data_IF_563801146726
#
_entry.id   IF_563801146726
#
_cell.length_a   1.000
_cell.length_b   1.000
_cell.length_c   1.000
_cell.angle_alpha   90.00
_cell.angle_beta   90.00
_cell.angle_gamma   90.00
#
_symmetry.space_group_name_H-M   'P 1'
#
loop_
_entity.id
_entity.type
_entity.pdbx_description
1 polymer ?
#
# COMPACT_ATOMS: atom_id res chain seq x y z
N UNK A 1 -47.66 55.61 1.03
CA UNK A 1 -48.38 54.02 1.52
C UNK A 1 -48.16 53.25 0.41
N UNK A 2 -47.51 52.01 1.04
CA UNK A 2 -47.52 50.89 1.88
C UNK A 2 -48.28 49.78 1.43
N UNK A 3 -47.79 48.83 1.60
CA UNK A 3 -47.73 46.85 1.03
C UNK A 3 -47.76 46.20 0.05
N UNK A 4 -46.47 45.74 -0.02
CA UNK A 4 -46.91 43.91 -0.17
C UNK A 4 -47.62 43.33 -0.96
N UNK A 5 -47.30 42.69 -1.54
CA UNK A 5 -46.69 41.07 -1.24
C UNK A 5 -45.90 40.31 -2.34
N UNK A 6 -44.74 39.77 -1.42
CA UNK A 6 -43.43 38.93 -1.68
C UNK A 6 -44.01 37.56 -2.77
N UNK A 7 -43.18 37.22 -3.56
CA UNK A 7 -43.29 35.78 -3.90
C UNK A 7 -41.87 35.31 -5.25
N UNK A 8 -40.28 35.19 -4.07
CA UNK A 8 -39.20 34.72 -4.39
C UNK A 8 -39.04 33.42 -4.41
N UNK A 9 -39.80 32.55 -5.88
CA UNK A 9 -39.64 30.96 -5.79
C UNK A 9 -38.57 30.44 -6.19
N UNK A 10 -37.36 30.75 -4.89
CA UNK A 10 -36.29 29.64 -5.13
C UNK A 10 -36.47 28.49 -5.61
N UNK A 11 -36.32 28.05 -7.08
CA UNK A 11 -35.93 26.47 -7.23
C UNK A 11 -34.64 26.08 -7.14
N UNK A 12 -34.82 25.33 -5.70
CA UNK A 12 -33.44 25.45 -5.21
C UNK A 12 -33.51 23.71 -6.01
N UNK A 13 -32.09 24.12 -7.03
CA UNK A 13 -30.81 22.80 -7.82
C UNK A 13 -31.08 22.07 -6.88
N UNK A 14 -31.80 21.15 -6.11
CA UNK A 14 -31.17 19.88 -4.80
C UNK A 14 -30.43 18.98 -6.12
N UNK A 15 -29.31 19.60 -6.04
CA UNK A 15 -28.00 18.53 -6.47
C UNK A 15 -27.93 17.57 -5.34
N UNK A 16 -28.78 16.35 -5.16
CA UNK A 16 -27.89 14.93 -4.25
C UNK A 16 -26.69 14.76 -5.28
N UNK A 17 -25.48 15.34 -4.66
CA UNK A 17 -24.23 14.32 -4.57
C UNK A 17 -24.63 13.24 -4.37
N UNK A 18 -24.44 12.11 -5.05
CA UNK A 18 -24.68 11.09 -4.37
C UNK A 18 -22.87 11.16 -4.42
N UNK A 19 -22.65 11.19 -3.14
CA UNK A 19 -20.98 10.94 -2.82
C UNK A 19 -21.30 9.39 -2.96
N UNK A 20 -20.93 9.04 -3.83
CA UNK A 20 -19.84 7.63 -4.03
C UNK A 20 -18.43 7.63 -2.63
N UNK A 21 -18.97 7.12 -1.55
CA UNK A 21 -17.91 7.74 -0.57
C UNK A 21 -16.59 6.02 -1.17
N UNK A 22 -15.59 7.24 -2.24
CA UNK A 22 -14.73 6.50 -2.61
C UNK A 22 -13.92 6.45 -1.08
N UNK A 23 -13.60 5.16 -1.45
CA UNK A 23 -13.31 4.11 0.12
C UNK A 23 -11.60 4.51 -0.13
N UNK A 24 -11.25 5.47 0.15
CA UNK A 24 -9.74 5.56 0.15
C UNK A 24 -8.90 4.89 1.13
N UNK A 25 -8.68 3.75 1.18
CA UNK A 25 -8.19 3.16 2.52
C UNK A 25 -6.81 2.63 1.46
N UNK A 26 -6.02 2.11 2.21
CA UNK A 26 -4.76 1.26 1.41
C UNK A 26 -4.85 0.73 2.80
N UNK A 27 -4.60 -1.10 2.13
CA UNK A 27 -4.43 -2.05 3.58
C UNK A 27 -3.32 -2.84 2.98
N UNK A 28 -2.33 -3.30 3.31
CA UNK A 28 -1.52 -3.83 3.29
C UNK A 28 -1.40 -5.08 4.14
N UNK A 29 -1.38 -6.37 3.84
CA UNK A 29 -1.18 -7.79 4.44
C UNK A 29 -0.39 -8.23 3.95
N UNK A 30 0.58 -8.53 5.11
CA UNK A 30 1.98 -9.76 4.98
C UNK A 30 1.64 -10.85 5.86
N UNK A 31 0.99 -12.30 5.25
CA UNK A 31 1.26 -13.82 5.77
C UNK A 31 2.00 -14.59 5.20
N UNK A 32 2.40 -14.63 6.85
CA UNK A 32 3.61 -15.82 7.05
C UNK A 32 3.37 -17.27 6.86
N UNK A 33 3.40 -17.62 5.55
CA UNK A 33 2.92 -18.99 4.84
C UNK A 33 3.42 -20.28 5.24
N UNK A 34 4.78 -20.26 5.06
CA UNK A 34 5.76 -21.98 5.63
C UNK A 34 7.50 -20.96 6.14
N UNK A 35 7.60 -22.05 6.82
CA UNK A 35 9.38 -21.90 7.34
C UNK A 35 10.06 -22.92 6.42
N UNK A 36 11.17 -22.56 5.75
CA UNK A 36 12.07 -23.46 5.56
C UNK A 36 13.12 -24.35 6.61
N UNK A 37 13.49 -25.87 6.55
CA UNK A 37 14.70 -25.86 7.35
C UNK A 37 16.12 -24.64 7.11
N UNK A 38 16.11 -24.08 6.11
CA UNK A 38 17.12 -22.92 5.69
C UNK A 38 17.25 -21.74 6.38
N UNK A 39 15.68 -21.31 7.40
CA UNK A 39 15.26 -20.82 7.55
C UNK A 39 14.40 -19.22 6.66
N UNK A 40 14.66 -19.66 5.52
CA UNK A 40 13.91 -18.77 4.56
C UNK A 40 12.39 -18.75 4.86
N UNK A 41 11.60 -17.57 4.97
CA UNK A 41 10.41 -17.52 5.12
C UNK A 41 9.63 -17.25 3.40
N UNK A 42 8.16 -18.03 3.46
CA UNK A 42 7.99 -17.69 2.35
C UNK A 42 6.29 -16.86 2.96
N UNK A 43 6.39 -15.48 2.60
CA UNK A 43 5.18 -14.87 3.29
C UNK A 43 4.40 -14.78 1.65
N UNK A 44 3.46 -14.02 2.15
CA UNK A 44 2.11 -13.46 1.02
C UNK A 44 2.21 -12.11 1.80
N UNK A 45 2.49 -11.25 0.49
CA UNK A 45 2.23 -9.62 0.52
C UNK A 45 1.00 -9.22 -0.55
N UNK A 46 -0.01 -8.60 -0.21
CA UNK A 46 -1.05 -8.09 -0.70
C UNK A 46 -1.18 -7.03 -0.45
N UNK A 47 -1.57 -5.79 -1.45
CA UNK A 47 -1.87 -4.35 -1.48
C UNK A 47 -2.64 -4.12 -1.55
N UNK A 48 -4.08 -3.69 -1.34
CA UNK A 48 -5.60 -3.61 -1.92
C UNK A 48 -5.78 -1.67 -1.58
N UNK A 49 -6.32 -1.42 -2.85
CA UNK A 49 -6.81 0.01 -2.07
C UNK A 49 -6.73 1.09 -3.45
N UNK A 50 -7.73 1.97 -3.22
CA UNK A 50 -8.17 3.02 -4.72
C UNK A 50 -8.41 2.28 -5.92
N UNK A 51 -9.38 1.00 -5.88
CA UNK A 51 -9.70 0.35 -6.56
C UNK A 51 -8.81 -0.72 -6.86
N UNK A 52 -7.39 -0.73 -6.81
CA UNK A 52 -6.23 -1.51 -7.14
C UNK A 52 -6.35 -2.57 -5.99
N UNK A 53 -6.17 -4.11 -6.35
CA UNK A 53 -5.72 -5.20 -5.40
C UNK A 53 -4.26 -6.29 -6.08
N UNK A 54 -4.09 -6.28 -5.43
CA UNK A 54 -2.78 -7.32 -5.99
C UNK A 54 -2.11 -8.28 -4.81
N UNK A 55 -1.50 -9.56 -4.67
CA UNK A 55 -0.56 -10.05 -4.32
C UNK A 55 0.44 -10.75 -4.92
N UNK A 56 1.75 -11.29 -4.01
CA UNK A 56 2.65 -12.23 -4.23
C UNK A 56 3.10 -12.85 -3.06
N UNK A 57 3.63 -14.36 -3.83
CA UNK A 57 4.31 -14.55 -2.39
C UNK A 57 5.65 -15.15 -2.81
N UNK A 58 6.55 -15.02 -1.93
CA UNK A 58 8.43 -14.62 -2.37
C UNK A 58 8.28 -15.37 -1.01
N UNK A 59 9.95 -16.01 -1.15
CA UNK A 59 10.54 -16.17 -0.20
C UNK A 59 11.40 -15.01 0.61
N UNK A 60 11.90 -14.97 1.95
CA UNK A 60 13.03 -13.97 2.53
C UNK A 60 13.59 -14.56 3.15
N UNK A 61 14.51 -14.08 4.02
CA UNK A 61 15.16 -14.23 4.89
C UNK A 61 14.45 -13.41 6.50
N UNK A 62 14.36 -14.21 7.45
CA UNK A 62 13.65 -13.63 8.93
C UNK A 62 14.10 -12.11 8.72
N UNK A 63 15.53 -11.98 8.75
CA UNK A 63 15.81 -10.27 9.30
C UNK A 63 15.37 -9.20 7.94
N UNK A 64 14.77 -9.60 6.87
CA UNK A 64 14.58 -8.56 6.18
C UNK A 64 13.21 -7.75 6.56
N UNK A 65 12.33 -8.40 7.01
CA UNK A 65 11.29 -7.73 7.62
C UNK A 65 11.43 -6.72 8.62
N UNK A 66 12.33 -7.27 10.23
CA UNK A 66 12.75 -6.04 10.80
C UNK A 66 13.78 -5.06 10.20
N UNK A 67 14.35 -5.54 9.39
CA UNK A 67 15.31 -4.12 8.74
C UNK A 67 14.30 -3.52 8.01
N UNK A 68 13.37 -3.89 6.77
CA UNK A 68 12.19 -2.97 6.34
C UNK A 68 11.55 -2.02 7.04
N UNK A 69 11.44 -2.70 8.31
CA UNK A 69 10.80 -2.31 9.55
C UNK A 69 10.94 -0.86 10.71
N UNK A 70 12.59 -1.13 10.52
CA UNK A 70 13.62 -0.17 10.94
C UNK A 70 13.17 1.49 9.78
N UNK A 71 13.67 1.19 8.89
CA UNK A 71 13.51 1.82 7.73
C UNK A 71 12.41 2.34 7.61
N UNK A 72 11.39 2.07 7.61
CA UNK A 72 10.23 2.77 7.88
C UNK A 72 9.37 3.54 8.65
N UNK A 73 10.33 3.30 10.23
CA UNK A 73 10.23 3.97 11.67
C UNK A 73 10.91 5.10 11.35
N UNK A 74 12.03 5.05 10.32
CA UNK A 74 13.59 6.17 10.44
C UNK A 74 12.61 6.98 9.21
N UNK A 75 11.89 6.47 7.88
CA UNK A 75 11.34 7.51 6.96
C UNK A 75 10.94 8.96 7.56
N UNK A 76 11.77 9.48 6.67
CA UNK A 76 11.30 11.02 6.81
C UNK A 76 10.41 11.98 5.76
N UNK A 77 10.41 11.46 5.01
CA UNK A 77 9.91 11.89 3.92
C UNK A 77 11.07 12.87 2.96
N UNK A 78 12.46 12.79 3.36
CA UNK A 78 13.45 13.67 2.60
C UNK A 78 13.05 13.49 0.60
N UNK A 79 13.61 14.48 0.20
CA UNK A 79 13.35 14.68 -1.44
C UNK A 79 13.57 13.58 -2.27
N UNK A 80 14.44 12.63 -1.68
CA UNK A 80 14.38 11.36 -2.62
C UNK A 80 14.84 10.41 -1.66
N UNK A 81 13.85 10.05 -0.51
CA UNK A 81 14.07 9.26 0.72
C UNK A 81 13.01 7.82 0.29
N UNK A 82 13.79 6.16 -0.31
CA UNK A 82 13.18 5.29 -0.30
C UNK A 82 13.64 4.32 0.71
N UNK A 83 12.68 3.34 0.47
CA UNK A 83 13.15 2.49 1.81
C UNK A 83 12.23 1.08 0.57
N UNK A 84 13.05 -0.11 0.93
CA UNK A 84 12.66 -1.00 -0.26
C UNK A 84 12.54 -2.31 0.26
N UNK A 85 11.08 -3.16 0.31
CA UNK A 85 11.17 -4.64 0.62
C UNK A 85 11.43 -4.99 -0.52
N UNK A 86 12.18 -6.26 -0.57
CA UNK A 86 12.39 -6.61 -1.97
C UNK A 86 12.92 -8.31 -1.98
N UNK A 87 12.00 -9.09 -2.54
CA UNK A 87 12.47 -10.38 -3.08
C UNK A 87 12.38 -11.33 -4.49
N UNK A 88 12.92 -12.63 -4.32
CA UNK A 88 12.98 -13.02 -5.43
C UNK A 88 13.85 -12.34 -7.06
N UNK A 89 13.64 -12.20 -8.26
CA UNK A 89 14.17 -11.73 -8.97
C UNK A 89 13.61 -11.42 -9.92
N UNK A 90 13.89 -10.55 -10.82
CA UNK A 90 13.78 -9.69 -12.12
C UNK A 90 14.05 -10.48 -13.60
N UNK A 91 15.26 -11.39 -13.20
CA UNK A 91 15.67 -12.02 -14.38
C UNK A 91 14.65 -13.00 -15.05
N UNK A 92 15.30 -13.52 -16.18
CA UNK A 92 14.05 -14.18 -17.09
C UNK A 92 14.04 -15.44 -16.55
N UNK A 93 14.92 -15.62 -15.56
CA UNK A 93 14.89 -17.42 -15.59
C UNK A 93 14.47 -17.74 -13.96
N UNK A 94 14.50 -16.27 -13.36
CA UNK A 94 13.62 -16.23 -11.86
C UNK A 94 12.13 -16.85 -12.06
N UNK A 95 11.27 -17.44 -11.19
CA UNK A 95 9.87 -17.33 -11.08
C UNK A 95 9.49 -16.89 -10.79
N UNK A 96 9.29 -15.90 -9.30
CA UNK A 96 8.51 -14.50 -9.19
C UNK A 96 9.40 -13.71 -8.37
N UNK A 97 9.09 -11.96 -8.92
CA UNK A 97 9.97 -10.70 -7.82
C UNK A 97 8.74 -10.64 -7.35
N UNK A 98 8.77 -9.64 -5.90
CA UNK A 98 8.18 -8.21 -4.99
C UNK A 98 9.07 -8.05 -4.91
N UNK A 99 8.90 -6.51 -5.33
CA UNK A 99 9.11 -4.96 -4.73
C UNK A 99 7.91 -4.71 -4.01
N UNK A 100 8.10 -4.06 -2.65
CA UNK A 100 7.54 -3.53 -1.96
C UNK A 100 8.17 -1.88 -1.58
N UNK A 101 7.84 -0.83 -1.85
CA UNK A 101 8.52 0.67 -2.16
C UNK A 101 7.85 1.49 -1.21
N UNK A 102 7.83 2.26 -0.20
CA UNK A 102 8.18 3.23 -0.04
C UNK A 102 8.58 4.19 -0.30
N UNK A 103 8.16 5.66 -0.89
CA UNK A 103 9.15 6.46 -1.41
C UNK A 103 8.43 7.82 -1.64
N UNK A 104 9.25 9.27 -2.00
CA UNK A 104 8.59 10.39 -1.64
C UNK A 104 8.44 10.41 -3.75
N UNK A 105 6.90 11.40 -3.43
CA UNK A 105 6.77 11.29 -5.08
C UNK A 105 6.92 12.92 -5.62
N UNK A 106 7.20 14.22 -4.94
CA UNK A 106 6.83 15.15 -5.22
C UNK A 106 7.67 16.15 -3.91
N UNK A 107 8.17 17.61 -4.56
CA UNK A 107 9.17 17.72 -3.39
C UNK A 107 8.41 18.64 -2.15
N UNK A 108 7.30 18.56 -2.59
CA UNK A 108 6.06 19.09 -1.34
C UNK A 108 6.00 17.63 0.10
N UNK A 109 6.54 16.71 -0.22
CA UNK A 109 6.64 15.71 0.63
C UNK A 109 5.64 14.59 0.58
N UNK A 110 4.71 14.98 -0.65
CA UNK A 110 3.91 13.49 -0.98
C UNK A 110 4.63 12.31 -0.85
N UNK A 111 3.83 11.20 -0.40
CA UNK A 111 4.38 9.99 -0.29
C UNK A 111 3.72 8.58 -1.07
N UNK A 112 4.21 7.68 -1.14
CA UNK A 112 3.51 6.60 -2.07
C UNK A 112 4.27 5.45 -1.70
N UNK A 113 3.15 4.75 -1.71
CA UNK A 113 3.45 3.00 -0.98
C UNK A 113 3.33 2.33 -2.41
N UNK A 114 4.10 1.49 -3.47
CA UNK A 114 4.59 1.20 -4.64
C UNK A 114 4.48 -0.86 -4.29
N UNK A 115 3.49 -0.70 -4.67
CA UNK A 115 3.19 -2.68 -4.98
C UNK A 115 3.98 -2.97 -6.69
N UNK A 116 4.69 -3.61 -6.89
CA UNK A 116 5.44 -4.12 -7.99
C UNK A 116 5.83 -6.00 -7.75
N UNK A 117 5.47 -5.90 -8.75
CA UNK A 117 5.19 -7.65 -8.75
C UNK A 117 5.62 -8.57 -10.14
N UNK A 118 5.93 -9.35 -10.22
CA UNK A 118 6.25 -10.63 -11.65
C UNK A 118 6.10 -11.55 -10.86
N UNK A 119 5.08 -12.95 -11.64
CA UNK A 119 5.15 -14.01 -11.55
C UNK A 119 4.99 -14.68 -12.98
N UNK A 120 6.13 -15.26 -13.42
CA UNK A 120 6.69 -16.28 -14.34
C UNK A 120 5.73 -17.27 -14.08
N UNK A 121 5.52 -17.95 -15.22
CA UNK A 121 4.82 -19.28 -15.36
C UNK A 121 4.25 -20.00 -16.39
N UNK A 122 3.32 -20.62 -15.92
CA UNK A 122 2.06 -20.79 -17.51
C UNK A 122 1.20 -19.60 -17.43
N UNK A 123 0.57 -19.31 -18.88
CA UNK A 123 0.31 -18.09 -18.91
C UNK A 123 -1.10 -17.81 -17.65
N UNK A 124 -1.77 -19.03 -17.34
CA UNK A 124 -2.84 -18.94 -16.49
C UNK A 124 -2.49 -18.39 -15.14
N UNK A 125 -0.97 -18.47 -14.75
CA UNK A 125 -0.70 -17.78 -13.62
C UNK A 125 0.12 -16.65 -13.61
N UNK A 126 0.55 -16.08 -14.81
CA UNK A 126 1.76 -15.59 -15.13
C UNK A 126 1.03 -14.11 -14.76
N UNK A 127 1.48 -13.20 -14.45
CA UNK A 127 0.79 -11.55 -14.10
C UNK A 127 2.29 -10.86 -13.55
N UNK A 128 1.95 -9.43 -13.85
CA UNK A 128 2.52 -8.51 -13.64
C UNK A 128 2.24 -6.97 -12.93
N UNK A 129 2.04 -6.90 -11.66
CA UNK A 129 1.05 -5.75 -11.11
C UNK A 129 2.56 -4.53 -11.03
N UNK A 130 1.90 -3.28 -11.11
CA UNK A 130 2.69 -2.31 -10.80
C UNK A 130 2.22 -0.99 -10.67
N UNK A 131 1.27 -0.55 -9.47
CA UNK A 131 0.65 0.19 -8.97
C UNK A 131 0.92 1.06 -7.59
N UNK A 132 0.99 2.36 -7.42
CA UNK A 132 1.12 3.28 -6.28
C UNK A 132 -0.04 3.26 -5.53
N UNK A 133 0.29 3.76 -3.91
CA UNK A 133 -1.10 4.29 -3.22
C UNK A 133 -0.43 5.55 -2.50
N UNK A 134 -1.59 6.52 -2.27
CA UNK A 134 -0.76 7.50 -1.61
C UNK A 134 -1.23 7.36 -0.21
N UNK A 135 0.24 7.52 0.70
CA UNK A 135 0.06 7.40 2.24
C UNK A 135 0.98 8.54 3.09
N UNK A 136 0.94 8.90 3.74
CA UNK A 136 1.53 10.01 4.68
C UNK A 136 3.04 9.51 5.69
N UNK A 137 3.60 10.01 5.38
CA UNK A 137 5.24 9.80 6.63
C UNK A 137 4.80 9.18 7.63
N UNK A 138 3.35 9.93 8.71
CA UNK A 138 3.38 8.95 9.82
C UNK A 138 2.69 8.21 9.58
N UNK A 139 2.14 7.55 8.72
CA UNK A 139 1.71 6.57 8.31
C UNK A 139 2.19 5.17 7.94
N UNK A 140 3.53 5.79 6.99
CA UNK A 140 4.78 5.29 6.33
C UNK A 140 5.65 4.42 8.12
N UNK A 141 5.52 5.23 9.10
CA UNK A 141 6.30 5.50 10.15
C UNK A 141 5.63 4.30 11.34
N UNK A 142 4.15 4.40 11.20
CA UNK A 142 2.95 3.62 11.92
C UNK A 142 3.57 2.18 11.88
N UNK A 143 3.62 2.39 10.64
CA UNK A 143 3.23 0.89 9.77
C UNK A 143 4.93 0.44 9.84
N UNK A 144 5.72 0.79 10.05
CA UNK A 144 7.32 0.45 10.50
C UNK A 144 7.35 0.38 11.88
N UNK A 145 6.28 0.60 12.87
CA UNK A 145 6.50 0.57 14.15
C UNK A 145 5.73 -0.63 14.66
N UNK A 146 4.58 -1.27 14.22
CA UNK A 146 3.74 -2.25 13.72
C UNK A 146 4.34 -3.27 13.25
N UNK A 147 4.98 -3.30 12.34
CA UNK A 147 6.08 -4.25 11.39
C UNK A 147 6.87 -4.43 12.56
N UNK A 148 7.74 -3.77 12.79
CA UNK A 148 8.53 -4.37 14.08
C UNK A 148 8.05 -4.96 15.22
N UNK A 149 7.33 -4.92 15.62
CA UNK A 149 6.65 -5.21 16.96
C UNK A 149 5.47 -7.03 16.41
N UNK A 150 5.72 -7.23 15.01
CA UNK A 150 5.05 -8.31 14.41
C UNK A 150 6.26 -8.99 14.36
N UNK A 151 5.35 -10.59 15.03
CA UNK A 151 6.13 -12.01 14.91
C UNK A 151 6.18 -12.83 14.29
N UNK A 152 7.18 -12.73 12.90
CA UNK A 152 7.17 -13.31 12.13
C UNK A 152 7.52 -14.82 12.15
N UNK A 153 6.15 -15.70 12.32
CA UNK A 153 6.06 -16.86 12.47
C UNK A 153 4.73 -17.95 11.57
N UNK A 154 5.16 -18.83 11.14
CA UNK A 154 4.41 -19.67 10.51
C UNK A 154 2.83 -19.46 10.78
N UNK A 155 1.79 -18.85 9.69
CA UNK A 155 0.53 -18.45 10.34
C UNK A 155 -0.04 -17.37 10.92
N UNK A 156 1.28 -16.43 11.00
CA UNK A 156 0.97 -15.22 11.48
C UNK A 156 0.68 -14.50 10.49
N UNK A 157 -0.15 -13.51 10.71
CA UNK A 157 -0.88 -12.50 9.97
C UNK A 157 -0.23 -10.85 10.26
N UNK A 158 -0.33 -9.72 9.80
CA UNK A 158 0.34 -9.13 9.77
C UNK A 158 -0.94 -7.60 8.92
N UNK A 159 -1.32 -6.79 9.07
CA UNK A 159 -2.55 -6.17 8.62
C UNK A 159 -2.10 -4.53 9.28
N UNK A 160 -2.12 -3.78 7.95
CA UNK A 160 -1.86 -2.02 8.08
C UNK A 160 -2.34 -1.83 7.41
N UNK A 161 -3.69 -0.94 7.72
CA UNK A 161 -4.41 0.13 7.25
C UNK A 161 -4.38 1.64 7.41
N UNK A 162 -4.40 2.24 6.27
CA UNK A 162 -4.16 4.05 5.96
C UNK A 162 -5.18 4.23 5.36
N UNK A 163 -5.67 5.81 5.70
CA UNK A 163 -6.28 6.72 4.75
C UNK A 163 -5.60 6.61 3.63
N UNK A 164 -6.40 7.23 2.55
CA UNK A 164 -5.35 7.62 1.46
C UNK A 164 -5.49 9.02 0.87
N UNK A 165 -5.64 9.71 1.62
CA UNK A 165 -6.17 11.53 1.91
C UNK A 165 -6.16 12.17 0.53
N UNK A 166 -5.06 11.64 -0.40
CA UNK A 166 -4.94 12.17 -1.61
C UNK A 166 -5.40 12.00 -2.80
N UNK A 167 -6.48 12.42 -3.90
CA UNK A 167 -6.54 12.61 -5.50
C UNK A 167 -5.19 13.45 -5.67
N UNK A 168 -4.21 12.27 -6.65
CA UNK A 168 -3.51 12.84 -7.50
C UNK A 168 -4.26 13.79 -8.69
N UNK A 169 -4.47 14.83 -8.59
CA UNK A 169 -5.45 15.73 -9.49
C UNK A 169 -4.29 16.17 -11.00
#
# INVERSE_FOLDING_TARGET
MNHSDAQIAAVGQNQTYSSTFEMNFLRLTIDALWQDSDAMVEIRVALIGAGYAAWEEVYLYPDTIPLFARQLTAFSGGAREEVVLEAGSTEPNAHNWLRLRAHVIDSVGHCALQFSSIRRGAPVVAHHFDFSLPVEVAALNDMGKQLGSWSLSTGATFTFEARCDYVLS
#
